data_IF_789327442581
#
_entry.id   IF_789327442581
#
_cell.length_a   1.000
_cell.length_b   1.000
_cell.length_c   1.000
_cell.angle_alpha   90.00
_cell.angle_beta   90.00
_cell.angle_gamma   90.00
#
_symmetry.space_group_name_H-M   'P 1'
#
loop_
_entity.id
_entity.type
_entity.pdbx_description
1 polymer ?
#
# COMPACT_ATOMS: atom_id res chain seq x y z
N UNK A 1 10.74 -10.58 -3.21
CA UNK A 1 9.55 -9.52 -3.01
C UNK A 1 9.99 -8.31 -2.47
N UNK A 2 10.25 -8.48 -0.64
CA UNK A 2 10.69 -7.04 -0.71
C UNK A 2 11.38 -5.90 -1.28
N UNK A 3 12.64 -6.40 -1.32
CA UNK A 3 13.86 -5.43 -2.28
C UNK A 3 12.93 -5.04 -3.51
N UNK A 4 12.98 -6.60 -4.45
CA UNK A 4 12.27 -6.65 -6.07
C UNK A 4 11.41 -5.83 -6.10
N UNK A 5 10.29 -5.75 -4.97
CA UNK A 5 9.31 -5.20 -5.47
C UNK A 5 8.56 -3.61 -4.59
N UNK A 6 9.40 -3.14 -3.41
CA UNK A 6 9.49 -2.02 -2.55
C UNK A 6 10.56 -1.53 -2.87
N UNK A 7 12.19 -1.88 -3.09
CA UNK A 7 12.84 -1.65 -3.25
C UNK A 7 14.11 -1.04 -1.74
N UNK A 8 13.33 -2.14 -0.97
CA UNK A 8 13.75 -2.08 0.55
C UNK A 8 14.99 -2.57 0.64
N UNK A 9 16.20 -2.54 1.02
CA UNK A 9 17.37 -3.68 1.33
C UNK A 9 17.15 -3.30 2.72
N UNK A 10 17.55 -4.73 3.08
CA UNK A 10 18.30 -5.04 5.03
C UNK A 10 19.01 -3.66 5.75
N UNK A 11 19.61 -2.76 5.06
CA UNK A 11 20.34 -1.87 5.83
C UNK A 11 19.51 -0.17 5.66
N UNK A 12 18.55 -0.64 5.46
CA UNK A 12 17.29 0.51 5.63
C UNK A 12 16.14 0.93 6.64
N UNK A 13 15.95 -0.52 6.93
CA UNK A 13 15.21 -0.39 8.19
C UNK A 13 15.89 -1.66 9.18
N UNK A 14 14.90 -1.07 10.83
CA UNK A 14 15.65 -2.01 12.14
C UNK A 14 14.15 -3.13 12.10
N UNK A 15 13.06 -3.09 11.32
CA UNK A 15 11.87 -3.69 11.81
C UNK A 15 10.63 -3.62 10.45
N UNK A 16 10.76 -4.57 9.79
CA UNK A 16 9.84 -4.94 8.48
C UNK A 16 8.33 -6.19 9.01
N UNK A 17 7.33 -5.47 8.47
CA UNK A 17 6.48 -6.84 8.19
C UNK A 17 5.74 -6.24 6.74
N UNK A 18 5.52 -7.39 6.03
CA UNK A 18 5.62 -7.74 4.28
C UNK A 18 4.15 -8.80 4.39
N UNK A 19 3.36 -8.37 3.94
CA UNK A 19 2.20 -9.54 3.47
C UNK A 19 1.91 -9.68 1.91
N UNK A 20 1.54 -10.03 1.67
CA UNK A 20 0.53 -10.28 0.09
C UNK A 20 0.07 -11.61 0.04
N UNK A 21 -1.27 -11.69 -1.19
CA UNK A 21 -1.87 -12.82 -1.06
C UNK A 21 -1.38 -13.64 -2.05
N UNK A 22 -1.64 -15.29 -2.04
CA UNK A 22 -1.43 -16.06 -2.11
C UNK A 22 -1.81 -16.13 -3.67
N UNK A 23 -3.28 -15.82 -3.75
CA UNK A 23 -3.63 -15.29 -4.91
C UNK A 23 -3.00 -14.47 -5.89
N UNK A 24 -1.87 -14.92 -7.10
CA UNK A 24 -0.89 -14.02 -7.97
C UNK A 24 -2.09 -12.59 -8.62
N UNK A 25 -3.18 -13.05 -8.79
CA UNK A 25 -3.91 -11.74 -9.47
C UNK A 25 -4.46 -10.69 -8.60
N UNK A 26 -4.50 -11.00 -7.26
CA UNK A 26 -4.56 -9.96 -6.46
C UNK A 26 -3.96 -9.05 -5.87
N UNK A 27 -4.52 -7.48 -6.58
CA UNK A 27 -3.91 -6.38 -5.53
C UNK A 27 -3.30 -6.18 -4.44
N UNK A 28 -3.88 -7.02 -3.36
CA UNK A 28 -3.65 -6.46 -1.90
C UNK A 28 -2.07 -6.81 -1.40
N UNK A 29 -1.53 -5.89 -0.90
CA UNK A 29 -0.18 -5.62 -0.11
C UNK A 29 -0.52 -4.66 1.00
N UNK A 30 0.30 -5.18 1.85
CA UNK A 30 0.36 -4.45 3.37
C UNK A 30 2.20 -4.55 3.58
N UNK A 31 2.59 -3.66 3.50
CA UNK A 31 3.73 -3.70 3.91
C UNK A 31 4.03 -1.87 5.48
N UNK A 32 4.74 -2.62 6.51
CA UNK A 32 4.76 -1.38 7.31
C UNK A 32 6.13 -1.85 7.56
N UNK A 33 7.12 -0.61 7.75
CA UNK A 33 8.68 -0.67 8.02
C UNK A 33 8.84 0.42 8.97
N UNK A 34 9.73 0.02 9.80
CA UNK A 34 10.22 0.66 10.73
C UNK A 34 11.84 1.49 10.16
N UNK A 35 11.55 2.69 9.84
CA UNK A 35 13.25 3.03 9.47
C UNK A 35 14.56 3.14 10.07
N UNK A 36 15.61 2.86 9.65
CA UNK A 36 16.98 2.90 10.29
C UNK A 36 17.23 4.32 10.66
N UNK A 37 17.49 5.02 11.15
CA UNK A 37 18.18 6.29 11.85
C UNK A 37 18.99 6.61 10.50
N UNK A 38 18.29 7.96 10.07
CA UNK A 38 19.16 8.56 8.75
C UNK A 38 18.53 7.31 7.52
N UNK A 39 17.98 6.66 7.10
CA UNK A 39 17.41 6.03 6.30
C UNK A 39 15.89 6.71 6.33
N UNK A 40 14.59 7.07 6.48
CA UNK A 40 14.07 7.76 6.80
C UNK A 40 13.18 8.18 5.28
N UNK A 41 14.07 9.16 4.61
CA UNK A 41 14.13 9.29 4.15
C UNK A 41 14.16 8.72 2.35
N UNK A 42 15.12 7.42 2.72
CA UNK A 42 15.19 6.26 1.61
C UNK A 42 14.27 5.68 1.14
N UNK A 43 13.82 5.35 2.96
CA UNK A 43 12.56 4.40 3.01
C UNK A 43 10.67 4.83 2.21
N UNK A 44 11.14 6.14 2.51
CA UNK A 44 9.28 6.73 2.55
C UNK A 44 9.59 6.87 0.54
N UNK A 45 11.00 6.85 0.07
CA UNK A 45 11.18 6.99 -1.25
C UNK A 45 10.39 5.49 -2.22
N UNK A 46 11.04 4.86 -1.23
CA UNK A 46 10.95 3.25 -1.81
C UNK A 46 9.76 2.57 -1.82
N UNK A 47 8.86 3.11 -1.14
CA UNK A 47 7.90 2.95 -0.82
C UNK A 47 6.64 3.54 -1.69
N UNK A 48 6.84 4.83 -1.79
CA UNK A 48 6.32 5.54 -2.08
C UNK A 48 6.35 5.34 -4.21
N UNK A 49 7.49 5.57 -4.63
CA UNK A 49 7.83 4.62 -5.70
C UNK A 49 7.48 3.31 -5.92
N UNK A 50 7.45 2.56 -5.28
CA UNK A 50 6.46 0.98 -5.21
C UNK A 50 4.74 1.08 -5.76
N UNK A 51 4.37 2.26 -4.82
CA UNK A 51 2.95 2.47 -5.03
C UNK A 51 2.57 2.58 -6.21
N UNK A 52 3.61 3.99 -7.08
CA UNK A 52 3.85 4.84 -8.19
C UNK A 52 3.43 3.54 -9.46
N UNK A 53 4.72 2.78 -9.46
CA UNK A 53 4.88 0.83 -10.00
C UNK A 53 3.36 0.58 -10.10
N UNK A 54 2.62 0.17 -8.99
CA UNK A 54 1.86 -0.77 -9.20
C UNK A 54 0.11 0.67 -9.63
N UNK A 55 0.13 1.34 -9.04
CA UNK A 55 -0.38 2.03 -10.10
C UNK A 55 -0.51 2.92 -11.54
N UNK A 56 0.53 2.53 -12.67
CA UNK A 56 0.99 2.14 -13.63
C UNK A 56 1.00 0.61 -14.43
N UNK A 57 1.32 -0.02 -13.43
CA UNK A 57 0.80 -1.76 -14.20
C UNK A 57 -0.56 -2.59 -13.85
N UNK A 58 -1.04 -1.61 -13.38
CA UNK A 58 -3.04 -1.96 -12.57
C UNK A 58 -3.93 -2.13 -14.59
N UNK A 59 -3.27 -1.25 -15.17
CA UNK A 59 -3.91 -1.35 -16.36
C UNK A 59 -4.17 -2.48 -17.12
N UNK A 60 -3.45 -3.79 -16.62
CA UNK A 60 -3.68 -4.56 -17.23
C UNK A 60 -4.99 -5.73 -16.51
N UNK A 61 -6.01 -5.30 -15.46
CA UNK A 61 -6.37 -5.57 -14.73
C UNK A 61 -7.77 -4.52 -14.19
N UNK A 62 -8.44 -4.41 -15.03
CA UNK A 62 -9.25 -3.08 -15.39
C UNK A 62 -10.39 -2.70 -13.43
N UNK A 63 -10.52 -4.06 -13.50
CA UNK A 63 -11.21 -4.72 -11.84
C UNK A 63 -10.55 -3.86 -10.51
N UNK A 64 -9.58 -3.88 -10.92
CA UNK A 64 -8.14 -3.46 -9.69
C UNK A 64 -7.71 -2.00 -9.49
N UNK A 65 -8.19 -1.32 -10.42
CA UNK A 65 -7.99 0.25 -11.16
C UNK A 65 -8.30 0.84 -9.79
N UNK A 66 -9.74 1.03 -9.16
CA UNK A 66 -9.96 1.91 -7.95
C UNK A 66 -9.57 1.52 -7.06
N UNK A 67 -9.20 0.16 -6.74
CA UNK A 67 -8.43 -0.23 -5.21
C UNK A 67 -7.19 -0.35 -5.01
N UNK A 68 -6.54 0.01 -6.41
CA UNK A 68 -4.58 0.79 -6.41
C UNK A 68 -4.56 1.48 -6.49
N UNK A 69 -5.41 2.69 -7.19
CA UNK A 69 -5.46 4.00 -7.04
C UNK A 69 -5.56 4.41 -5.34
N UNK A 70 -6.56 3.72 -5.27
CA UNK A 70 -6.55 4.32 -3.14
C UNK A 70 -5.74 3.86 -2.33
N UNK A 71 -5.11 3.07 -2.91
CA UNK A 71 -3.73 2.36 -2.05
C UNK A 71 -2.79 3.68 -1.51
N UNK A 72 -2.42 3.58 -0.32
CA UNK A 72 -1.75 4.71 0.70
C UNK A 72 -0.41 4.02 1.09
N UNK A 73 0.08 5.08 1.10
CA UNK A 73 1.52 5.52 2.34
C UNK A 73 0.95 6.80 3.02
N UNK A 74 1.66 5.70 4.34
CA UNK A 74 1.12 6.72 5.93
C UNK A 74 2.65 6.80 6.54
N UNK A 75 2.70 7.88 7.61
CA UNK A 75 4.21 7.69 7.91
C UNK A 75 3.95 8.43 9.64
N UNK A 76 4.27 7.78 10.47
CA UNK A 76 4.00 8.05 11.78
C UNK A 76 5.20 7.09 12.96
N UNK A 77 6.02 8.16 13.29
CA UNK A 77 6.84 7.82 14.36
C UNK A 77 8.23 7.06 14.10
N UNK A 78 8.55 7.05 13.01
CA UNK A 78 9.13 6.32 12.15
C UNK A 78 8.61 5.12 11.33
N UNK A 79 7.49 4.90 11.81
CA UNK A 79 7.04 3.83 10.70
C UNK A 79 6.43 4.25 9.67
N UNK A 80 6.84 3.79 8.44
CA UNK A 80 6.20 3.93 7.67
C UNK A 80 5.35 2.68 6.87
N UNK A 81 4.18 2.65 6.19
CA UNK A 81 2.97 1.56 5.90
C UNK A 81 2.50 1.99 4.48
N UNK A 82 3.26 0.97 3.89
CA UNK A 82 2.37 1.35 2.36
C UNK A 82 0.83 -0.42 2.68
N UNK A 83 -0.15 0.61 2.29
CA UNK A 83 -1.54 -0.54 2.06
C UNK A 83 -1.66 -0.44 0.39
N UNK A 84 -2.29 -1.67 -0.02
CA UNK A 84 -3.50 -1.74 -1.08
C UNK A 84 -4.24 -3.22 -0.31
N UNK A 85 -5.55 -2.40 0.45
CA UNK A 85 -6.24 -2.92 1.05
C UNK A 85 -7.57 -2.64 1.07
N UNK A 86 -8.71 -3.87 1.42
CA UNK A 86 -9.63 -3.67 1.28
C UNK A 86 -10.86 -4.57 0.13
N UNK A 87 -12.07 -4.65 0.62
CA UNK A 87 -12.97 -5.13 -0.85
C UNK A 87 -12.85 -5.02 -2.09
N UNK A 88 -12.98 -5.91 -2.74
CA UNK A 88 -12.94 -5.95 -4.37
C UNK A 88 -14.52 -5.60 -4.66
N UNK A 89 -14.87 -4.42 -5.63
CA UNK A 89 -15.88 -3.96 -5.98
C UNK A 89 -16.56 -4.85 -6.72
N UNK A 90 -17.62 -5.52 -7.03
CA UNK A 90 -18.26 -6.18 -8.23
C UNK A 90 -19.86 -5.40 -8.64
N UNK A 91 -20.06 -4.30 -7.81
CA UNK A 91 -21.53 -3.72 -7.39
C UNK A 91 -21.43 -2.61 -8.40
N UNK A 92 -20.09 -1.49 -8.52
CA UNK A 92 -20.22 -0.17 -8.92
C UNK A 92 -21.05 0.18 -10.34
N UNK A 93 -21.25 0.80 -10.81
CA UNK A 93 -21.69 0.78 -12.03
C UNK A 93 -20.55 1.85 -12.85
N UNK A 94 -20.34 2.11 -12.44
CA UNK A 94 -19.11 3.65 -12.81
C UNK A 94 -17.93 3.53 -12.07
N UNK A 95 -16.69 4.02 -12.89
CA UNK A 95 -15.30 4.40 -12.05
C UNK A 95 -15.52 5.58 -10.82
N UNK A 96 -16.23 6.47 -10.87
CA UNK A 96 -16.72 6.97 -9.72
C UNK A 96 -16.99 6.86 -8.45
N UNK A 97 -18.02 5.78 -8.55
CA UNK A 97 -18.65 4.86 -7.37
C UNK A 97 -17.55 4.01 -7.02
N UNK A 98 -16.45 3.18 -8.06
CA UNK A 98 -15.75 2.17 -7.64
C UNK A 98 -14.64 3.16 -6.57
N UNK A 99 -13.79 4.21 -7.05
CA UNK A 99 -13.18 4.93 -6.78
C UNK A 99 -13.49 5.36 -4.91
N UNK A 100 -14.79 5.62 -4.96
CA UNK A 100 -15.37 5.85 -3.63
C UNK A 100 -15.80 4.77 -2.62
N UNK A 101 -16.11 4.07 -3.01
CA UNK A 101 -15.82 2.67 -2.39
C UNK A 101 -14.37 1.95 -2.10
N UNK A 102 -13.37 2.06 -2.98
CA UNK A 102 -11.90 1.95 -2.85
C UNK A 102 -11.26 2.77 -1.69
N UNK A 103 -11.98 3.98 -1.75
CA UNK A 103 -11.33 5.24 -0.62
C UNK A 103 -12.04 4.91 0.45
N UNK A 104 -13.34 4.07 0.85
CA UNK A 104 -13.99 3.78 2.20
C UNK A 104 -13.00 2.78 2.92
N UNK A 105 -12.70 1.59 1.57
CA UNK A 105 -11.93 0.72 2.05
C UNK A 105 -10.83 0.67 2.74
N UNK A 106 -9.96 0.98 1.90
CA UNK A 106 -8.66 1.68 2.42
C UNK A 106 -8.63 2.69 3.59
N UNK A 107 -9.63 3.78 4.08
CA UNK A 107 -9.83 4.62 4.68
C UNK A 107 -9.91 3.77 6.38
N UNK A 108 -10.62 2.46 6.40
CA UNK A 108 -10.52 1.07 7.40
C UNK A 108 -9.26 0.87 7.90
N UNK A 109 -8.13 1.01 7.25
CA UNK A 109 -6.54 0.38 7.31
C UNK A 109 -6.35 1.90 7.82
N UNK A 110 -6.23 2.87 7.06
CA UNK A 110 -5.87 4.12 7.51
C UNK A 110 -5.78 4.36 9.08
N UNK A 111 -7.08 4.15 9.17
CA UNK A 111 -7.86 4.52 10.69
C UNK A 111 -7.14 3.92 11.74
N UNK A 112 -7.42 2.30 11.64
CA UNK A 112 -6.20 1.30 11.92
C UNK A 112 -5.00 1.48 12.08
N UNK A 113 -3.93 1.67 11.48
CA UNK A 113 -3.05 2.37 11.56
C UNK A 113 -2.84 3.49 12.34
N UNK A 114 -3.88 5.03 12.02
CA UNK A 114 -3.61 5.95 13.30
C UNK A 114 -3.81 5.53 14.37
N UNK A 115 -4.92 4.77 14.63
CA UNK A 115 -5.21 4.87 16.15
C UNK A 115 -3.99 3.62 16.81
N UNK A 116 -3.47 2.76 16.18
CA UNK A 116 -2.43 2.28 17.18
C UNK A 116 -1.34 3.36 17.61
N UNK A 117 -1.12 4.46 17.00
CA UNK A 117 0.07 5.44 17.53
C UNK A 117 -0.52 6.38 18.31
N UNK A 118 -1.84 6.52 18.73
CA UNK A 118 -2.70 7.51 19.33
C UNK A 118 -2.66 7.67 20.46
#
# INVERSE_FOLDING_TARGET
>A
MIESEFGLTKDMYDEIVAEAPIISFHPDRLVAVKAKKGKESEVKRAIEDALTVMKEQQIQYPVNVAKVNAGKVLEKDGYYCFMILGQTDDTSENDDDAAKFAEKQIDIGVKAFDNYFA
#
